data_IF_400284039001
#
_entry.id   IF_400284039001
#
_cell.length_a   1.000
_cell.length_b   1.000
_cell.length_c   1.000
_cell.angle_alpha   90.00
_cell.angle_beta   90.00
_cell.angle_gamma   90.00
#
_symmetry.space_group_name_H-M   'P 1'
#
loop_
_entity.id
_entity.type
_entity.pdbx_description
1 polymer ?
#
# COMPACT_ATOMS: atom_id res chain seq x y z
N UNK A 1 -14.90 5.09 -17.18
CA UNK A 1 -15.08 4.44 -16.57
C UNK A 1 -14.72 4.97 -15.57
N UNK A 2 -15.04 4.63 -14.80
CA UNK A 2 -15.41 5.00 -13.84
C UNK A 2 -15.22 5.45 -13.01
N UNK A 3 -15.53 5.42 -12.70
CA UNK A 3 -14.70 6.23 -11.94
C UNK A 3 -14.84 5.94 -10.73
N UNK A 4 -14.81 5.68 -10.37
CA UNK A 4 -14.28 5.87 -9.44
C UNK A 4 -14.27 6.85 -8.05
N UNK A 5 -15.16 7.16 -8.08
CA UNK A 5 -15.58 7.73 -7.57
C UNK A 5 -15.59 7.10 -6.09
N UNK A 6 -16.19 5.60 -6.06
CA UNK A 6 -16.61 5.26 -5.00
C UNK A 6 -15.26 4.63 -4.23
N UNK A 7 -14.28 5.38 -4.26
CA UNK A 7 -13.12 4.76 -3.91
C UNK A 7 -13.47 4.25 -2.73
N UNK A 8 -12.72 3.35 -1.83
CA UNK A 8 -12.82 3.49 -0.51
C UNK A 8 -10.89 3.76 -0.14
N UNK A 9 -11.20 4.33 0.75
CA UNK A 9 -10.11 5.06 1.41
C UNK A 9 -9.08 3.72 1.98
N UNK A 10 -8.48 3.96 1.26
CA UNK A 10 -7.32 2.37 1.99
C UNK A 10 -6.92 3.18 2.48
N UNK A 11 -6.28 4.64 2.86
CA UNK A 11 -5.43 5.59 4.66
C UNK A 11 -6.36 6.50 4.94
N UNK A 12 -6.99 6.44 6.14
CA UNK A 12 -7.49 7.48 6.71
C UNK A 12 -6.23 7.93 7.84
N UNK A 13 -6.44 9.70 7.42
CA UNK A 13 -6.01 10.43 7.89
C UNK A 13 -6.78 11.42 9.08
N UNK A 14 -5.94 11.95 9.85
CA UNK A 14 -7.00 12.62 11.02
C UNK A 14 -7.93 13.26 10.64
N UNK A 15 -9.18 13.12 10.99
CA UNK A 15 -10.21 14.09 10.76
C UNK A 15 -10.17 15.19 10.56
N UNK A 16 -9.55 16.54 11.35
CA UNK A 16 -9.45 17.68 10.86
C UNK A 16 -8.16 17.84 9.79
N UNK A 17 -7.51 17.49 9.57
CA UNK A 17 -6.29 17.09 8.50
C UNK A 17 -5.33 18.02 9.19
N UNK A 18 -5.87 18.45 10.39
CA UNK A 18 -4.73 19.76 11.26
C UNK A 18 -3.29 19.04 11.18
N UNK A 19 -2.85 18.16 12.01
CA UNK A 19 -1.59 17.42 11.97
C UNK A 19 -1.53 16.59 10.86
N UNK A 20 -2.96 15.98 9.94
CA UNK A 20 -2.47 15.02 9.32
C UNK A 20 -1.76 13.79 9.19
N UNK A 21 -1.84 13.28 10.39
CA UNK A 21 -1.63 12.31 11.13
C UNK A 21 -2.34 11.10 10.16
N UNK A 22 -1.68 9.52 9.74
CA UNK A 22 -2.09 8.52 9.30
C UNK A 22 -3.02 8.15 10.78
N UNK A 23 -4.48 7.78 10.60
CA UNK A 23 -5.21 6.71 11.27
C UNK A 23 -5.45 5.30 10.79
N UNK A 24 -5.68 5.54 9.89
CA UNK A 24 -5.97 3.84 9.40
C UNK A 24 -5.52 3.43 8.36
N UNK A 25 -4.72 1.82 7.73
CA UNK A 25 -4.67 1.68 6.41
C UNK A 25 -5.10 0.44 6.49
N UNK A 26 -5.60 0.57 5.01
CA UNK A 26 -6.68 -0.93 5.15
C UNK A 26 -5.92 -1.50 4.01
N UNK A 27 -5.85 -3.00 4.23
CA UNK A 27 -5.36 -3.54 2.97
C UNK A 27 -5.76 -4.10 2.08
N UNK A 28 -5.80 -3.62 0.77
CA UNK A 28 -6.32 -3.14 -0.41
C UNK A 28 -6.96 -4.87 -1.29
N UNK A 29 -6.27 -5.78 -0.48
CA UNK A 29 -6.59 -6.88 -0.77
C UNK A 29 -7.71 -7.53 -0.08
N UNK A 30 -7.44 -7.88 0.91
CA UNK A 30 -8.21 -8.38 1.99
C UNK A 30 -9.12 -7.61 3.13
N UNK A 31 -8.97 -6.19 2.79
CA UNK A 31 -9.63 -5.52 3.55
C UNK A 31 -9.31 -5.46 4.70
N UNK A 32 -8.42 -6.10 5.42
CA UNK A 32 -8.01 -6.02 7.29
C UNK A 32 -7.68 -4.62 7.19
N UNK A 33 -8.14 -4.36 8.06
CA UNK A 33 -7.57 -2.95 9.28
C UNK A 33 -5.78 -3.02 9.63
N UNK A 34 -4.54 -2.36 9.41
CA UNK A 34 -3.70 -2.66 9.82
C UNK A 34 -3.34 -1.58 11.14
N UNK A 35 -2.87 -2.18 11.85
CA UNK A 35 -2.61 -1.58 13.43
C UNK A 35 -1.76 -0.36 13.18
N UNK A 36 -2.47 0.81 13.58
CA UNK A 36 -1.89 1.91 13.76
C UNK A 36 -2.03 2.58 15.08
N UNK A 37 -0.58 3.07 15.42
CA UNK A 37 -0.82 4.06 16.47
C UNK A 37 -0.06 5.33 16.57
N UNK A 38 -0.47 5.96 17.11
CA UNK A 38 0.64 7.36 16.85
C UNK A 38 1.30 7.92 15.55
N UNK A 39 0.15 7.39 14.12
CA UNK A 39 0.50 7.90 13.28
C UNK A 39 1.21 6.74 12.13
N UNK A 40 1.46 5.91 12.94
CA UNK A 40 2.92 4.89 12.48
C UNK A 40 2.19 3.44 12.65
N UNK A 41 2.16 2.71 11.31
CA UNK A 41 1.90 0.98 11.21
C UNK A 41 3.02 0.38 11.80
N UNK A 42 2.10 -0.52 12.66
CA UNK A 42 2.89 -1.01 13.61
C UNK A 42 2.81 -2.26 13.58
N UNK A 43 2.77 -3.01 11.73
CA UNK A 43 2.88 -4.46 11.80
C UNK A 43 3.32 -4.24 10.19
N UNK A 44 4.02 -5.42 9.64
CA UNK A 44 4.33 -5.33 8.43
C UNK A 44 3.54 -5.13 7.27
N UNK A 45 3.48 -4.10 6.24
CA UNK A 45 2.73 -3.51 5.38
C UNK A 45 3.90 -3.12 4.16
N UNK A 46 2.81 -3.81 3.13
CA UNK A 46 3.80 -3.23 1.75
C UNK A 46 3.48 -2.42 0.87
N UNK A 47 3.65 -1.05 0.46
CA UNK A 47 3.04 -0.09 0.08
C UNK A 47 4.02 0.24 -1.04
N UNK A 48 2.83 0.51 -1.58
CA UNK A 48 2.82 0.55 -3.82
C UNK A 48 2.60 2.02 -4.11
N UNK A 49 3.33 3.03 -4.84
CA UNK A 49 2.96 3.75 -5.46
C UNK A 49 3.40 3.52 -6.81
N UNK A 50 2.85 3.66 -7.87
CA UNK A 50 3.63 3.06 -8.85
C UNK A 50 3.09 4.35 -9.98
N UNK A 51 3.96 5.11 -11.09
CA UNK A 51 3.89 5.76 -11.70
C UNK A 51 3.88 5.25 -13.28
N UNK A 52 2.49 4.99 -14.21
CA UNK A 52 2.67 4.64 -15.02
C UNK A 52 3.45 5.58 -16.22
N UNK A 53 4.24 4.62 -17.03
CA UNK A 53 4.95 5.61 -18.10
C UNK A 53 4.44 5.70 -19.05
N UNK A 54 4.63 6.35 -20.28
CA UNK A 54 4.87 6.69 -21.41
C UNK A 54 4.20 5.46 -22.30
N UNK A 55 4.61 4.31 -22.28
CA UNK A 55 4.35 2.78 -23.04
C UNK A 55 3.33 2.61 -22.41
N UNK A 56 2.57 2.73 -21.43
CA UNK A 56 1.65 1.94 -20.56
C UNK A 56 0.30 2.47 -21.49
N UNK A 57 -0.74 1.88 -21.72
CA UNK A 57 -1.65 2.43 -21.77
C UNK A 57 -2.42 3.37 -20.26
N UNK A 58 -1.99 3.32 -19.22
CA UNK A 58 -2.59 4.01 -17.70
C UNK A 58 -1.77 5.09 -17.99
N UNK A 59 -0.95 5.19 -18.63
CA UNK A 59 0.22 6.51 -18.81
C UNK A 59 -0.30 7.71 -17.98
N UNK A 60 0.08 8.07 -17.14
CA UNK A 60 -0.50 9.39 -16.62
C UNK A 60 -1.42 9.17 -15.07
N UNK A 61 -1.69 7.42 -14.88
CA UNK A 61 -1.87 7.60 -13.92
C UNK A 61 -1.25 7.20 -12.65
N UNK A 62 -1.26 7.43 -11.51
CA UNK A 62 -0.63 6.95 -10.31
C UNK A 62 -1.27 5.58 -9.60
N UNK A 63 -1.17 4.59 -9.17
CA UNK A 63 -1.22 3.70 -8.43
C UNK A 63 -1.28 3.37 -7.03
N UNK A 64 -1.62 3.43 -6.11
CA UNK A 64 -1.65 3.41 -5.01
C UNK A 64 -2.24 2.50 -4.15
N UNK A 65 -1.77 1.46 -3.31
CA UNK A 65 -2.36 -0.06 -2.70
C UNK A 65 -1.49 0.07 -1.41
N UNK A 66 -1.99 -1.01 -0.50
CA UNK A 66 -1.24 -1.62 0.21
C UNK A 66 -1.55 -3.19 0.98
N UNK A 67 -0.96 -3.73 1.32
CA UNK A 67 -1.22 -5.18 1.59
C UNK A 67 -0.55 -5.37 3.11
N UNK A 68 -1.19 -6.07 3.55
CA UNK A 68 -0.90 -6.35 4.91
C UNK A 68 0.12 -7.60 4.47
N UNK A 69 1.32 -8.01 5.61
CA UNK A 69 2.20 -8.80 5.08
C UNK A 69 1.55 -10.12 4.51
N UNK A 70 0.40 -10.68 5.18
CA UNK A 70 0.11 -11.77 4.23
C UNK A 70 -0.44 -11.81 3.44
N UNK A 71 -1.04 -11.17 2.91
CA UNK A 71 -1.30 -10.99 1.63
C UNK A 71 -0.45 -10.76 0.75
N UNK A 72 0.55 -10.21 0.73
CA UNK A 72 1.94 -9.79 0.52
C UNK A 72 2.27 -11.37 0.03
N UNK A 73 2.51 -12.20 1.20
CA UNK A 73 3.24 -13.40 1.08
C UNK A 73 2.47 -13.78 -0.12
N UNK A 74 1.02 -14.01 0.09
CA UNK A 74 -0.16 -14.76 -0.83
C UNK A 74 0.31 -14.79 -2.25
N UNK A 75 0.32 -12.79 -2.46
CA UNK A 75 0.67 -12.79 -4.13
C UNK A 75 1.91 -13.23 -4.93
N UNK A 76 2.86 -12.94 -3.56
CA UNK A 76 4.03 -12.95 -4.13
C UNK A 76 5.00 -14.52 -4.47
N UNK A 77 3.89 -15.14 -3.14
CA UNK A 77 4.16 -16.96 -3.65
C UNK A 77 3.30 -17.40 -4.91
N UNK A 78 2.62 -17.00 -5.55
CA UNK A 78 1.80 -17.54 -6.89
C UNK A 78 3.05 -16.91 -7.97
N UNK A 79 3.56 -15.77 -8.03
CA UNK A 79 4.71 -15.54 -9.07
C UNK A 79 5.67 -16.35 -9.51
N UNK A 80 5.61 -16.60 -10.97
CA UNK A 80 6.68 -17.77 -11.27
C UNK A 80 7.88 -17.74 -10.86
N UNK A 81 8.48 -16.73 -11.28
CA UNK A 81 9.60 -16.44 -10.71
C UNK A 81 9.88 -16.00 -9.51
N UNK A 82 10.38 -15.90 -8.20
CA UNK A 82 10.33 -15.84 -7.34
C UNK A 82 10.76 -14.57 -6.97
N UNK A 83 10.24 -13.70 -6.50
CA UNK A 83 10.64 -12.51 -5.41
C UNK A 83 12.47 -12.49 -4.90
N UNK A 84 13.13 -11.40 -5.36
CA UNK A 84 14.69 -11.27 -5.25
C UNK A 84 14.29 -10.77 -3.73
N UNK A 85 14.97 -11.49 -3.14
CA UNK A 85 15.44 -10.64 -1.43
C UNK A 85 16.86 -10.51 -1.29
N UNK A 86 17.38 -9.66 -0.45
CA UNK A 86 18.29 -9.41 0.11
C UNK A 86 18.27 -8.75 0.77
N UNK A 87 19.35 -8.92 1.94
CA UNK A 87 19.05 -9.06 3.40
C UNK A 87 19.96 -6.97 3.56
N UNK A 88 19.05 -6.48 4.10
CA UNK A 88 19.34 -4.69 4.26
C UNK A 88 20.15 -4.56 5.38
N UNK A 89 21.86 -4.43 5.03
CA UNK A 89 22.57 -4.20 6.22
C UNK A 89 22.29 -2.69 6.94
N UNK A 90 22.18 -2.80 8.17
CA UNK A 90 22.22 -1.34 8.36
C UNK A 90 23.17 -0.89 8.82
N UNK A 91 23.65 0.28 8.09
CA UNK A 91 24.98 0.40 8.71
C UNK A 91 25.17 1.77 9.62
N UNK A 92 25.04 1.42 10.83
CA UNK A 92 24.97 3.00 11.75
C UNK A 92 26.50 3.24 12.27
#
# INVERSE_FOLDING_TARGET
MMKAEEKRNMRKYGKDGKDGRLESVICNRCGRKLAVRNGIVREGVFSSDHAWDFFSEKDGEVHHFDLCEECYDEVTGEFRVAVEVEEEIEML
#
